data_IF_855110454472
#
_entry.id   IF_855110454472
#
_cell.length_a   1.000
_cell.length_b   1.000
_cell.length_c   1.000
_cell.angle_alpha   90.00
_cell.angle_beta   90.00
_cell.angle_gamma   90.00
#
_symmetry.space_group_name_H-M   'P 1'
#
loop_
_entity.id
_entity.type
_entity.pdbx_description
1 polymer ?
#
# COMPACT_ATOMS: atom_id res chain seq x y z
N UNK A 1 33.59 -51.27 40.13
CA UNK A 1 34.40 -49.75 40.98
C UNK A 1 35.05 -49.02 39.12
N UNK A 2 34.53 -47.89 38.69
CA UNK A 2 34.75 -47.29 37.81
C UNK A 2 33.32 -47.23 36.97
N UNK A 3 32.67 -46.79 37.11
CA UNK A 3 32.51 -45.14 36.90
C UNK A 3 32.78 -44.11 35.76
N UNK A 4 31.66 -43.93 34.44
CA UNK A 4 31.49 -43.19 33.11
C UNK A 4 30.37 -43.04 32.78
N UNK A 5 30.05 -41.47 33.05
CA UNK A 5 28.72 -41.29 32.94
C UNK A 5 29.01 -40.97 31.21
N UNK A 6 27.49 -40.76 30.56
CA UNK A 6 27.09 -40.18 29.23
C UNK A 6 25.76 -40.15 29.57
N UNK A 7 25.43 -38.88 29.82
CA UNK A 7 23.85 -38.46 29.35
C UNK A 7 24.50 -38.10 27.61
N UNK A 8 22.82 -38.42 27.16
CA UNK A 8 22.39 -38.19 25.81
C UNK A 8 21.27 -37.29 25.09
N UNK A 9 21.67 -36.35 25.35
CA UNK A 9 20.21 -34.83 25.61
C UNK A 9 19.52 -35.21 23.77
N UNK A 10 18.53 -35.18 24.15
CA UNK A 10 16.86 -34.43 23.35
C UNK A 10 16.93 -34.15 22.25
N UNK A 11 16.56 -33.99 21.00
CA UNK A 11 15.97 -33.35 20.02
C UNK A 11 15.22 -33.49 19.37
N UNK A 12 13.95 -33.05 19.97
CA UNK A 12 12.66 -32.53 18.93
C UNK A 12 12.66 -31.47 18.31
N UNK A 13 12.31 -31.72 16.85
CA UNK A 13 12.55 -30.67 16.00
C UNK A 13 10.47 -30.70 14.91
N UNK A 14 10.17 -29.85 15.69
CA UNK A 14 9.26 -29.39 15.34
C UNK A 14 9.29 -28.39 13.94
N UNK A 15 8.97 -28.33 12.83
CA UNK A 15 9.38 -27.54 11.87
C UNK A 15 7.61 -26.76 11.56
N UNK A 16 7.30 -25.92 12.50
CA UNK A 16 6.49 -25.16 12.36
C UNK A 16 7.21 -23.94 11.19
N UNK A 17 6.77 -23.66 9.89
CA UNK A 17 7.16 -22.81 9.38
C UNK A 17 6.14 -22.02 9.96
N UNK A 18 6.90 -20.43 10.65
CA UNK A 18 6.14 -19.50 10.57
C UNK A 18 6.15 -18.52 9.27
N UNK A 19 4.69 -18.24 8.62
CA UNK A 19 4.46 -17.43 7.44
C UNK A 19 4.60 -16.52 8.16
N UNK A 20 5.73 -15.49 7.97
CA UNK A 20 6.30 -14.67 8.02
C UNK A 20 5.19 -13.46 7.49
N UNK A 21 3.62 -13.18 7.70
CA UNK A 21 3.16 -12.26 7.15
C UNK A 21 3.95 -10.56 7.23
N UNK A 22 4.73 -10.33 6.74
CA UNK A 22 4.89 -8.93 6.76
C UNK A 22 3.63 -7.49 6.50
N UNK A 23 3.33 -7.62 7.53
CA UNK A 23 2.35 -6.54 7.71
C UNK A 23 3.04 -5.23 7.22
N UNK A 24 3.84 -4.99 6.04
CA UNK A 24 4.38 -3.70 5.51
C UNK A 24 3.26 -3.21 5.18
N UNK A 25 3.14 -1.49 5.89
CA UNK A 25 2.39 -0.31 5.42
C UNK A 25 3.21 0.14 4.17
N UNK A 26 2.18 0.51 3.39
CA UNK A 26 3.03 1.03 1.64
C UNK A 26 2.86 2.41 1.44
N UNK A 27 1.96 2.92 3.04
CA UNK A 27 1.92 4.60 2.48
C UNK A 27 1.25 5.04 4.01
N UNK A 28 1.33 6.26 4.08
CA UNK A 28 0.33 7.03 5.54
C UNK A 28 -0.60 7.96 4.61
N UNK A 29 -1.64 8.15 5.49
CA UNK A 29 -2.57 9.62 5.81
C UNK A 29 -1.47 10.82 5.96
N UNK A 30 -1.15 12.01 5.29
CA UNK A 30 -0.30 13.12 5.53
C UNK A 30 -1.81 13.86 5.56
N UNK A 31 -2.82 14.15 5.67
CA UNK A 31 -4.36 14.84 5.70
C UNK A 31 -5.27 14.41 5.81
N UNK A 32 -6.54 14.56 6.21
CA UNK A 32 -7.70 14.09 6.32
C UNK A 32 -8.62 14.68 6.35
N UNK A 33 -9.18 15.34 5.92
CA UNK A 33 -10.46 16.29 5.70
C UNK A 33 -11.92 15.69 5.38
N UNK A 34 -13.08 15.96 6.14
CA UNK A 34 -14.02 15.78 5.62
C UNK A 34 -14.41 13.78 6.41
N UNK A 35 -15.39 13.18 5.57
CA UNK A 35 -15.91 11.84 5.65
C UNK A 35 -14.67 11.08 4.86
N UNK A 36 -13.74 10.30 5.50
CA UNK A 36 -12.84 9.49 4.56
C UNK A 36 -12.92 8.24 5.70
N UNK A 37 -12.45 6.75 4.90
CA UNK A 37 -12.67 5.49 5.47
C UNK A 37 -11.77 5.02 4.79
N UNK A 38 -11.15 4.17 5.08
CA UNK A 38 -10.55 2.70 4.95
C UNK A 38 -11.28 1.22 4.83
N UNK A 39 -11.38 0.92 4.16
CA UNK A 39 -12.06 -0.46 4.01
C UNK A 39 -10.56 -1.87 4.30
N UNK A 40 -10.66 -2.27 5.12
CA UNK A 40 -9.34 -3.55 5.25
C UNK A 40 -9.74 -4.48 5.84
N UNK A 41 -10.01 -5.75 4.98
CA UNK A 41 -10.23 -7.02 5.42
C UNK A 41 -11.79 -7.20 6.04
N UNK A 42 -12.65 -6.70 5.22
CA UNK A 42 -14.11 -6.25 5.75
C UNK A 42 -14.25 -5.48 6.98
N UNK A 43 -13.47 -4.82 7.78
CA UNK A 43 -13.45 -3.61 8.86
C UNK A 43 -13.41 -2.42 7.94
N UNK A 44 -14.12 -1.22 8.68
CA UNK A 44 -13.66 -0.09 7.91
C UNK A 44 -13.22 0.77 9.24
N UNK A 45 -12.49 1.48 8.71
CA UNK A 45 -11.73 2.80 9.69
C UNK A 45 -12.23 3.86 9.22
N UNK A 46 -11.81 4.75 10.17
CA UNK A 46 -11.97 6.58 10.31
C UNK A 46 -10.19 6.90 10.11
N UNK A 47 -9.31 7.08 9.22
CA UNK A 47 -8.26 7.26 9.35
C UNK A 47 -8.01 9.00 9.78
N UNK A 48 -6.63 9.12 10.50
CA UNK A 48 -5.99 11.04 10.81
C UNK A 48 -4.99 10.70 10.36
N UNK A 49 -4.28 12.12 10.17
CA UNK A 49 -3.08 11.94 10.02
C UNK A 49 -1.96 10.91 10.54
N UNK A 50 -1.34 10.50 9.56
CA UNK A 50 -0.65 10.00 10.35
C UNK A 50 -1.02 7.86 10.19
N UNK A 51 -2.06 7.99 10.48
CA UNK A 51 -2.90 6.53 9.71
C UNK A 51 -2.46 5.54 8.60
N UNK A 52 -1.54 4.19 8.82
CA UNK A 52 -0.78 3.61 7.79
C UNK A 52 -1.79 3.35 6.82
N UNK A 53 -1.76 2.52 5.62
CA UNK A 53 -2.36 2.14 4.63
C UNK A 53 -1.68 0.88 3.96
N UNK A 54 -2.11 -0.40 4.23
CA UNK A 54 -1.59 -1.67 3.91
C UNK A 54 -2.08 -1.73 2.81
N UNK A 55 -1.38 -3.29 1.79
CA UNK A 55 -1.64 -3.88 0.02
C UNK A 55 -3.21 -3.32 0.89
N UNK A 56 -3.72 -3.54 -0.78
CA UNK A 56 -5.28 -4.09 -0.66
C UNK A 56 -6.46 -2.98 0.09
N UNK A 57 -6.44 -2.08 0.86
CA UNK A 57 -7.35 -1.36 1.60
C UNK A 57 -7.75 -0.74 0.24
N UNK A 58 -8.71 -0.72 0.30
CA UNK A 58 -10.02 0.30 -0.18
C UNK A 58 -10.41 1.80 0.27
N UNK A 59 -9.65 2.82 0.01
CA UNK A 59 -9.78 4.28 0.67
C UNK A 59 -11.12 4.93 -0.36
N UNK A 60 -12.47 4.74 0.58
CA UNK A 60 -13.19 6.22 0.03
C UNK A 60 -13.35 7.25 0.76
N UNK A 61 -13.56 8.86 -0.08
CA UNK A 61 -13.91 9.98 0.49
C UNK A 61 -15.59 10.15 0.17
N UNK A 62 -16.21 11.03 1.31
CA UNK A 62 -17.35 11.39 0.74
C UNK A 62 -17.52 12.67 0.27
N UNK A 63 -18.54 13.37 0.30
CA UNK A 63 -18.79 14.43 -0.30
C UNK A 63 -17.85 15.69 0.46
N UNK A 64 -17.85 17.14 -0.26
CA UNK A 64 -16.66 17.54 0.78
C UNK A 64 -15.54 17.22 1.36
N UNK A 65 -15.09 16.53 1.20
CA UNK A 65 -13.46 15.22 1.15
C UNK A 65 -12.56 15.22 0.94
N UNK A 66 -11.79 15.23 1.51
CA UNK A 66 -10.05 15.13 0.85
C UNK A 66 -9.01 14.38 1.75
N UNK A 67 -8.80 13.41 1.13
CA UNK A 67 -7.25 12.94 1.94
C UNK A 67 -6.01 12.72 1.19
N UNK A 68 -4.86 13.27 1.54
CA UNK A 68 -3.31 13.12 1.35
C UNK A 68 -2.87 11.86 1.84
N UNK A 69 -2.26 11.29 1.05
CA UNK A 69 -1.14 9.94 0.96
C UNK A 69 -0.06 10.19 0.58
N UNK A 70 0.46 9.91 1.35
CA UNK A 70 2.56 9.63 1.05
C UNK A 70 2.74 7.92 0.98
N UNK A 71 2.82 7.70 -0.16
CA UNK A 71 3.88 6.12 -0.08
C UNK A 71 5.38 6.11 0.22
N UNK A 72 5.76 5.12 0.62
CA UNK A 72 7.19 4.68 0.87
C UNK A 72 8.12 5.46 0.13
N UNK A 73 7.59 5.45 -1.29
CA UNK A 73 9.20 5.67 -2.05
C UNK A 73 8.56 7.24 -2.30
N UNK A 74 7.56 7.69 -1.87
CA UNK A 74 7.42 9.63 -2.04
C UNK A 74 6.49 9.84 -2.88
N UNK A 75 5.66 8.58 -3.42
CA UNK A 75 4.59 9.25 -4.28
C UNK A 75 3.75 9.65 -3.32
N UNK A 76 2.77 10.77 -3.59
CA UNK A 76 1.94 11.49 -3.46
C UNK A 76 0.92 11.27 -3.98
N UNK A 77 -0.59 10.52 -3.28
CA UNK A 77 -1.80 10.96 -4.06
C UNK A 77 -2.64 11.42 -3.48
N UNK A 78 -3.81 12.37 -3.92
CA UNK A 78 -4.84 13.53 -3.11
C UNK A 78 -5.80 12.51 -3.53
N UNK A 79 -6.73 12.49 -2.84
CA UNK A 79 -8.39 12.38 -3.05
C UNK A 79 -9.11 13.29 -2.81
N UNK A 80 -10.10 13.36 -4.04
CA UNK A 80 -11.33 14.18 -3.95
C UNK A 80 -12.39 14.09 -3.29
N UNK A 81 -13.34 14.99 -3.59
CA UNK A 81 -14.10 14.26 -2.93
C UNK A 81 -15.10 13.11 -3.74
N UNK A 82 -15.86 12.04 -2.90
CA UNK A 82 -16.42 11.34 -4.03
C UNK A 82 -16.14 10.15 -4.16
N UNK A 83 -14.50 10.14 -3.75
CA UNK A 83 -13.46 9.04 -4.35
C UNK A 83 -13.97 8.05 -4.13
N UNK A 84 -13.50 6.13 -4.55
CA UNK A 84 -13.13 5.26 -4.40
C UNK A 84 -12.24 4.77 -5.11
N UNK A 85 -10.84 4.50 -4.44
CA UNK A 85 -9.42 3.90 -4.95
C UNK A 85 -8.76 2.78 -3.68
N UNK A 86 -8.23 2.06 -4.96
CA UNK A 86 -7.67 0.38 -4.03
C UNK A 86 -6.30 1.00 -4.47
N UNK A 87 -5.54 0.43 -3.42
CA UNK A 87 -4.35 0.05 -3.91
C UNK A 87 -4.37 -1.28 -3.94
N UNK A 88 -3.99 -1.40 -5.18
CA UNK A 88 -4.08 -3.40 -6.11
C UNK A 88 -2.67 -3.43 -5.51
N UNK A 89 -1.56 -2.90 -5.73
CA UNK A 89 -0.18 -3.86 -5.93
C UNK A 89 0.43 -2.77 -5.40
N UNK A 90 1.43 -2.93 -4.37
CA UNK A 90 2.68 -1.79 -3.95
C UNK A 90 3.94 -2.74 -3.31
N UNK A 91 4.73 -2.57 -4.22
CA UNK A 91 6.49 -3.18 -4.01
C UNK A 91 7.21 -2.34 -4.14
N UNK A 92 8.10 -1.91 -3.18
CA UNK A 92 8.79 -1.13 -3.36
C UNK A 92 10.18 -1.43 -2.59
N UNK A 93 11.32 -2.22 -3.24
CA UNK A 93 13.04 -3.01 -2.62
C UNK A 93 13.71 -2.64 -3.64
N UNK A 94 13.97 -1.58 -2.99
CA UNK A 94 15.91 -0.63 -3.79
C UNK A 94 16.53 -1.84 -3.67
N UNK A 95 17.14 -2.72 -2.76
CA UNK A 95 17.99 -3.47 -2.78
C UNK A 95 17.67 -4.48 -3.85
N UNK A 96 16.65 -5.24 -3.38
CA UNK A 96 16.34 -6.16 -5.14
C UNK A 96 16.27 -5.87 -6.08
N UNK A 97 16.16 -4.29 -6.44
CA UNK A 97 15.68 -3.86 -7.88
C UNK A 97 13.89 -4.29 -7.93
N UNK A 98 13.49 -4.74 -7.20
CA UNK A 98 11.82 -5.04 -7.41
C UNK A 98 11.00 -3.73 -7.32
N UNK A 99 9.98 -3.38 -8.04
CA UNK A 99 9.22 -2.62 -8.11
C UNK A 99 7.48 -2.84 -8.51
N UNK A 100 7.02 -2.91 -7.84
CA UNK A 100 5.67 -3.03 -8.73
C UNK A 100 4.60 -1.34 -7.97
N UNK A 101 3.75 -0.67 -8.86
CA UNK A 101 2.57 0.11 -8.12
C UNK A 101 1.78 0.24 -9.00
N UNK A 102 0.40 -0.60 -8.65
CA UNK A 102 -0.74 -0.60 -9.61
C UNK A 102 -1.58 0.30 -8.40
N UNK A 103 -2.51 0.96 -8.59
CA UNK A 103 -3.58 1.99 -8.16
C UNK A 103 -4.78 1.65 -9.36
N UNK A 104 -5.79 1.90 -8.31
CA UNK A 104 -7.27 1.39 -9.28
C UNK A 104 -8.43 2.28 -8.52
N UNK A 105 -8.60 3.67 -9.54
CA UNK A 105 -9.76 4.74 -9.48
C UNK A 105 -10.85 4.12 -9.78
N UNK A 106 -11.89 3.67 -8.74
CA UNK A 106 -13.38 3.74 -9.57
C UNK A 106 -14.10 3.98 -9.60
N UNK A 107 -14.12 5.59 -8.92
CA UNK A 107 -14.71 6.49 -9.34
C UNK A 107 -14.42 8.16 -8.48
N UNK A 108 -14.31 8.83 -8.68
CA UNK A 108 -14.28 10.14 -8.62
C UNK A 108 -12.80 10.89 -8.83
N UNK A 109 -11.93 11.59 -8.79
CA UNK A 109 -10.76 12.15 -8.59
C UNK A 109 -9.78 12.19 -7.88
N UNK A 110 -8.96 11.64 -8.51
CA UNK A 110 -7.05 11.65 -7.50
C UNK A 110 -6.14 13.07 -8.48
N UNK A 111 -5.60 13.57 -7.49
CA UNK A 111 -4.20 13.72 -8.20
C UNK A 111 -3.36 12.89 -8.01
N UNK A 112 -1.98 12.76 -8.78
CA UNK A 112 -0.81 11.81 -8.64
C UNK A 112 0.16 12.42 -8.54
N UNK A 113 1.00 12.52 -7.87
CA UNK A 113 2.49 12.88 -8.39
C UNK A 113 4.13 12.02 -7.74
N UNK A 114 4.21 11.45 -8.65
CA UNK A 114 5.47 10.58 -8.83
C UNK A 114 6.82 11.22 -8.04
N UNK A 115 6.66 9.59 -7.28
CA UNK A 115 8.13 9.58 -6.21
C UNK A 115 8.95 8.70 -6.99
N UNK A 116 9.70 8.31 -6.32
CA UNK A 116 11.38 7.58 -6.58
C UNK A 116 11.11 6.36 -7.88
N UNK A 117 10.18 5.52 -7.46
CA UNK A 117 9.40 4.58 -8.29
C UNK A 117 8.93 5.03 -9.59
N UNK A 118 9.04 6.34 -10.14
CA UNK A 118 8.17 7.11 -11.38
C UNK A 118 9.87 6.84 -11.98
N UNK A 119 10.53 6.86 -11.66
CA UNK A 119 12.31 7.25 -11.93
C UNK A 119 13.03 6.00 -12.31
N UNK A 120 12.95 5.07 -11.03
CA UNK A 120 13.67 4.24 -10.89
C UNK A 120 12.95 3.02 -12.12
N UNK A 121 11.81 2.92 -11.71
CA UNK A 121 10.86 1.51 -12.80
C UNK A 121 10.03 2.32 -13.03
N UNK A 122 9.42 3.67 -14.46
CA UNK A 122 8.31 4.10 -15.19
C UNK A 122 7.40 2.86 -15.83
N UNK A 123 8.07 1.59 -15.60
CA UNK A 123 7.07 0.90 -16.69
C UNK A 123 6.23 -0.24 -15.43
N UNK A 124 6.59 -0.07 -14.34
CA UNK A 124 6.16 -0.20 -13.18
C UNK A 124 4.67 0.17 -11.98
N UNK A 125 4.67 1.15 -12.68
CA UNK A 125 3.82 2.32 -12.38
C UNK A 125 2.48 2.47 -13.39
N UNK A 126 1.21 2.10 -12.81
CA UNK A 126 0.15 2.39 -13.15
C UNK A 126 -1.32 3.16 -12.63
N UNK A 127 -1.89 3.49 -12.61
CA UNK A 127 -3.32 3.84 -12.68
C UNK A 127 -4.41 3.39 -13.10
N UNK A 128 -4.88 2.76 -12.95
CA UNK A 128 -6.23 1.80 -13.75
C UNK A 128 -7.66 2.97 -12.86
N UNK A 129 -8.62 2.37 -13.72
CA UNK A 129 -10.05 2.81 -13.74
C UNK A 129 -10.65 1.64 -15.00
N UNK A 130 -11.97 2.07 -14.11
CA UNK A 130 -12.88 1.36 -15.40
C UNK A 130 -13.20 1.17 -16.79
N UNK A 131 -12.28 2.41 -17.77
CA UNK A 131 -12.53 2.83 -18.36
C UNK A 131 -11.24 2.50 -19.43
N UNK A 132 -10.10 2.53 -18.27
CA UNK A 132 -8.67 2.84 -19.48
C UNK A 132 -7.60 2.82 -18.01
N UNK A 133 -6.65 2.51 -18.54
CA UNK A 133 -5.11 2.26 -17.57
C UNK A 133 -4.12 3.20 -18.12
N UNK A 134 -3.66 4.13 -17.35
CA UNK A 134 -2.50 4.85 -17.53
C UNK A 134 -0.87 4.49 -17.18
N UNK A 135 -0.18 4.58 -18.26
CA UNK A 135 1.00 4.12 -17.38
C UNK A 135 1.83 5.48 -17.08
N UNK A 136 2.57 5.15 -16.30
CA UNK A 136 3.25 6.77 -15.87
C UNK A 136 5.16 6.70 -15.57
N UNK A 137 5.49 7.61 -16.33
CA UNK A 137 6.67 7.91 -16.98
C UNK A 137 7.23 9.04 -15.80
N UNK A 138 7.17 9.83 -14.93
CA UNK A 138 7.15 10.79 -14.25
C UNK A 138 6.91 11.98 -14.49
N UNK A 139 5.43 12.08 -13.64
CA UNK A 139 4.58 13.18 -14.01
C UNK A 139 3.72 13.12 -12.84
N UNK A 140 3.33 14.80 -12.59
CA UNK A 140 1.84 15.13 -11.83
C UNK A 140 1.19 15.26 -12.81
N UNK A 141 -0.09 14.34 -12.31
CA UNK A 141 -1.57 14.68 -13.25
C UNK A 141 -2.82 14.30 -12.44
N UNK A 142 -3.90 14.65 -13.22
CA UNK A 142 -5.22 14.63 -12.18
C UNK A 142 -5.78 13.32 -13.21
N UNK A 143 -6.51 12.63 -12.64
CA UNK A 143 -7.46 11.68 -13.20
C UNK A 143 -8.66 11.30 -12.20
N UNK A 144 -9.54 11.87 -13.51
CA UNK A 144 -10.75 11.80 -13.54
C UNK A 144 -11.60 10.43 -13.81
N UNK A 145 -12.53 9.85 -12.72
CA UNK A 145 -13.52 8.22 -13.26
C UNK A 145 -14.87 8.75 -12.98
N UNK A 146 -15.57 7.73 -13.73
CA UNK A 146 -16.97 8.02 -13.82
C UNK A 146 -17.54 7.00 -13.60
#
# INVERSE_FOLDING_TARGET
MKQGLRVLILATAGLTGLAQAQDEHVALFKSVSGDVKVARAGTTLVPVAGTHIMRSDVVTSGPKSTGGIVFVDGTLLTLDASSEIEITRYVFQPETSTYDFSIYLKKGATIYSSGKLGKLSPQSVSVNTPRASVGVRGTRFLVVAQ
#
